data_IF_635954849147
#
_entry.id   IF_635954849147
#
_cell.length_a   1.000
_cell.length_b   1.000
_cell.length_c   1.000
_cell.angle_alpha   90.00
_cell.angle_beta   90.00
_cell.angle_gamma   90.00
#
_symmetry.space_group_name_H-M   'P 1'
#
loop_
_entity.id
_entity.type
_entity.pdbx_description
1 polymer ?
#
# COMPACT_ATOMS: atom_id res chain seq x y z
N UNK A 1 -18.09 2.89 1.03
CA UNK A 1 -17.64 3.80 0.39
C UNK A 1 -16.62 3.86 -0.88
N UNK A 2 -16.61 4.41 -2.24
CA UNK A 2 -15.73 3.69 -3.20
C UNK A 2 -14.29 4.79 -3.23
N UNK A 3 -13.33 4.24 -4.04
CA UNK A 3 -11.55 4.34 -4.13
C UNK A 3 -11.71 5.58 -5.23
N UNK A 4 -11.04 6.41 -4.57
CA UNK A 4 -10.46 7.21 -5.52
C UNK A 4 -9.63 7.08 -6.59
N UNK A 5 -9.89 7.46 -8.06
CA UNK A 5 -8.97 6.86 -8.79
C UNK A 5 -7.46 6.75 -8.55
N UNK A 6 -6.47 7.51 -7.84
CA UNK A 6 -5.58 6.99 -7.16
C UNK A 6 -5.69 5.65 -6.33
N UNK A 7 -5.93 5.68 -5.62
CA UNK A 7 -6.48 4.63 -4.39
C UNK A 7 -6.70 2.92 -5.59
N UNK A 8 -7.54 3.66 -5.90
CA UNK A 8 -8.28 2.18 -7.21
C UNK A 8 -6.28 1.63 -8.06
N UNK A 9 -6.26 2.62 -8.49
CA UNK A 9 -4.68 2.05 -9.51
C UNK A 9 -3.60 1.71 -8.43
N UNK A 10 -3.63 2.35 -7.04
CA UNK A 10 -2.64 1.66 -6.16
C UNK A 10 -3.09 0.00 -5.73
N UNK A 11 -4.35 -0.25 -5.61
CA UNK A 11 -5.18 -0.94 -5.34
C UNK A 11 -5.08 -2.66 -6.29
N UNK A 12 -4.80 -1.72 -7.21
CA UNK A 12 -4.84 -3.00 -8.99
C UNK A 12 -3.43 -3.13 -8.68
N UNK A 13 -2.22 -2.23 -8.56
CA UNK A 13 -0.80 -2.82 -8.15
C UNK A 13 -0.50 -3.79 -7.44
N UNK A 14 -1.39 -3.58 -6.30
CA UNK A 14 -0.80 -3.93 -5.13
C UNK A 14 -1.64 -5.70 -5.61
N UNK A 15 -2.69 -5.77 -5.93
CA UNK A 15 -3.24 -6.77 -6.14
C UNK A 15 -2.83 -7.50 -7.24
N UNK A 16 -2.04 -7.30 -8.04
CA UNK A 16 -0.91 -7.84 -9.19
C UNK A 16 0.41 -8.50 -8.77
N UNK A 17 1.41 -7.69 -7.93
CA UNK A 17 2.02 -7.20 -7.27
C UNK A 17 2.26 -8.95 -6.34
N UNK A 18 1.39 -9.06 -5.26
CA UNK A 18 1.01 -10.71 -4.51
C UNK A 18 0.23 -11.55 -5.79
N UNK A 19 0.89 -11.84 -6.17
CA UNK A 19 0.13 -13.31 -7.51
C UNK A 19 -0.60 -14.19 -6.44
N UNK A 20 -0.22 -14.41 -4.95
CA UNK A 20 -1.24 -15.47 -3.92
C UNK A 20 -2.92 -15.10 -4.77
N UNK A 21 -3.59 -16.50 -5.24
CA UNK A 21 -4.59 -16.26 -5.13
C UNK A 21 -5.42 -16.57 -3.79
N UNK A 22 -5.08 -17.08 -3.19
CA UNK A 22 -5.84 -17.67 -1.25
C UNK A 22 -5.36 -15.79 -0.50
N UNK A 23 -5.00 -14.74 -1.06
CA UNK A 23 -4.62 -13.70 -0.05
C UNK A 23 -5.85 -12.80 -0.87
N UNK A 24 -6.61 -12.59 0.14
CA UNK A 24 -7.51 -11.43 -0.48
C UNK A 24 -7.05 -10.17 -0.48
N UNK A 25 -7.66 -9.21 -1.28
CA UNK A 25 -7.43 -7.88 -1.38
C UNK A 25 -6.90 -6.97 -0.66
N UNK A 26 -7.89 -7.31 0.50
CA UNK A 26 -7.43 -6.89 2.23
C UNK A 26 -6.27 -7.44 2.86
N UNK A 27 -5.76 -8.61 2.29
CA UNK A 27 -4.74 -9.26 2.99
C UNK A 27 -3.36 -8.52 2.42
N UNK A 28 -3.42 -8.47 1.06
CA UNK A 28 -2.50 -7.74 -0.15
C UNK A 28 -1.99 -6.40 0.67
N UNK A 29 -3.28 -5.49 0.46
CA UNK A 29 -3.22 -3.94 1.28
C UNK A 29 -2.18 -4.06 2.13
N UNK A 30 -2.99 -4.99 3.19
CA UNK A 30 -2.39 -5.19 4.69
C UNK A 30 -0.76 -5.45 4.69
N UNK A 31 -0.29 -6.59 3.49
CA UNK A 31 0.91 -6.70 3.52
C UNK A 31 1.62 -5.75 2.97
N UNK A 32 1.57 -4.90 2.26
CA UNK A 32 1.87 -4.24 1.02
C UNK A 32 2.22 -2.64 2.19
N UNK A 33 1.43 -2.49 3.08
CA UNK A 33 1.97 -1.19 3.84
C UNK A 33 2.63 -2.07 5.16
N UNK A 34 3.01 -3.51 5.45
CA UNK A 34 3.80 -3.39 6.47
C UNK A 34 4.97 -3.57 5.88
N UNK A 35 5.40 -4.18 4.47
CA UNK A 35 6.92 -3.71 3.81
C UNK A 35 6.87 -2.25 3.60
N UNK A 36 6.03 -1.69 3.38
CA UNK A 36 5.99 -0.23 3.19
C UNK A 36 6.76 0.89 4.51
N UNK A 37 6.00 0.47 5.22
CA UNK A 37 6.94 0.95 7.03
C UNK A 37 7.95 0.61 7.31
N UNK A 38 8.07 -1.00 7.11
CA UNK A 38 9.36 -1.62 7.49
C UNK A 38 10.51 -1.02 6.78
N UNK A 39 10.36 -0.42 5.69
CA UNK A 39 11.37 0.21 4.62
C UNK A 39 11.42 1.48 5.40
N UNK A 40 10.46 2.51 5.68
CA UNK A 40 10.55 3.67 6.04
C UNK A 40 11.52 3.09 7.46
N UNK A 41 11.28 2.48 8.37
CA UNK A 41 11.62 2.46 9.82
C UNK A 41 13.54 1.56 9.50
N UNK A 42 13.51 0.90 8.56
CA UNK A 42 15.00 0.53 8.21
C UNK A 42 15.69 1.86 7.79
N UNK A 43 14.95 2.47 7.09
CA UNK A 43 15.75 3.68 6.15
C UNK A 43 15.97 2.95 4.94
N UNK A 44 15.65 2.15 4.36
CA UNK A 44 15.45 1.31 3.10
C UNK A 44 15.01 2.17 1.80
N UNK A 45 15.54 3.33 1.85
CA UNK A 45 15.47 4.28 0.83
C UNK A 45 16.98 5.16 0.37
N UNK A 46 17.04 5.65 -0.52
CA UNK A 46 18.50 6.00 -1.26
C UNK A 46 18.14 7.60 -0.68
N UNK A 47 17.44 7.97 -0.98
CA UNK A 47 16.90 9.50 -0.80
C UNK A 47 15.68 9.98 -0.30
N UNK A 48 15.80 11.36 -0.38
CA UNK A 48 14.63 12.10 0.87
C UNK A 48 13.44 12.19 -0.26
N UNK A 49 13.52 12.36 -1.52
CA UNK A 49 12.11 11.62 -2.80
C UNK A 49 11.55 10.43 -2.74
N UNK A 50 12.56 9.60 -2.30
CA UNK A 50 12.10 8.07 -2.37
C UNK A 50 11.23 7.64 -0.85
N UNK A 51 11.67 8.51 -0.06
CA UNK A 51 11.34 8.69 1.69
C UNK A 51 10.11 9.49 1.42
N UNK A 52 9.73 10.28 0.62
CA UNK A 52 8.34 11.05 0.29
C UNK A 52 7.60 10.41 -0.32
N UNK A 53 7.59 9.87 -1.68
CA UNK A 53 7.20 8.56 -1.82
C UNK A 53 6.55 6.92 -1.03
N UNK A 54 7.35 6.61 -0.45
CA UNK A 54 6.84 5.66 0.30
C UNK A 54 5.85 6.21 1.10
N UNK A 55 6.43 7.49 1.85
CA UNK A 55 5.39 7.54 3.00
C UNK A 55 3.86 8.28 2.67
N UNK A 56 3.74 8.58 1.29
CA UNK A 56 2.78 8.97 0.61
C UNK A 56 2.11 7.80 -0.04
N UNK A 57 2.91 6.32 -0.01
CA UNK A 57 2.50 5.16 -0.53
C UNK A 57 1.45 4.50 0.83
N UNK A 58 2.30 4.79 2.15
CA UNK A 58 1.88 4.16 2.90
C UNK A 58 0.46 4.66 3.50
N UNK A 59 0.39 5.82 3.15
CA UNK A 59 -0.78 6.81 3.99
C UNK A 59 -2.45 6.14 2.69
N UNK A 60 -2.10 6.06 1.20
CA UNK A 60 -2.41 5.31 0.34
C UNK A 60 -3.43 4.13 0.80
N UNK A 61 -2.19 3.12 1.39
CA UNK A 61 -2.59 1.84 2.02
C UNK A 61 -3.94 2.05 2.71
N UNK A 62 -3.58 2.89 3.85
CA UNK A 62 -4.47 2.95 5.08
C UNK A 62 -5.46 3.62 5.07
N UNK A 63 -5.93 4.75 3.66
CA UNK A 63 -7.26 4.84 3.09
C UNK A 63 -8.11 3.99 2.36
N UNK A 64 -7.08 2.87 1.69
CA UNK A 64 -7.95 1.85 1.26
C UNK A 64 -8.25 1.17 2.45
N UNK A 65 -7.56 0.71 3.42
CA UNK A 65 -7.95 -0.27 4.46
C UNK A 65 -8.66 0.06 5.05
N UNK A 66 -8.50 1.40 5.39
CA UNK A 66 -10.36 2.30 6.16
C UNK A 66 -11.54 1.67 5.34
N UNK A 67 -11.23 1.90 3.97
CA UNK A 67 -12.59 1.67 2.96
C UNK A 67 -13.29 0.40 2.73
N UNK A 68 -12.02 -0.64 2.96
CA UNK A 68 -12.49 -1.84 2.71
C UNK A 68 -12.73 -2.58 4.26
N UNK A 69 -12.38 -1.76 4.67
CA UNK A 69 -13.07 -2.37 6.35
C UNK A 69 -14.30 -2.07 6.98
N UNK A 70 -14.67 -1.04 6.09
CA UNK A 70 -16.14 -0.11 6.61
C UNK A 70 -17.36 -0.65 5.59
#
# INVERSE_FOLDING_TARGET
MKLTAEEYHVAQRVNTYFRSPVMSLRDKIFNAKLIALHDLELHNFTCETEREKLTHYSHILDRIMQKINA
#
